data_IF_580525492851
#
_entry.id   IF_580525492851
#
_cell.length_a   1.000
_cell.length_b   1.000
_cell.length_c   1.000
_cell.angle_alpha   90.00
_cell.angle_beta   90.00
_cell.angle_gamma   90.00
#
_symmetry.space_group_name_H-M   'P 1'
#
loop_
_entity.id
_entity.type
_entity.pdbx_description
1 polymer ?
#
# COMPACT_ATOMS: atom_id res chain seq x y z
N UNK A 1 -10.59 23.62 9.77
CA UNK A 1 -11.70 24.14 8.58
C UNK A 1 -11.70 22.89 8.13
N UNK A 2 -12.98 22.66 7.68
CA UNK A 2 -13.37 21.04 7.00
C UNK A 2 -13.15 21.31 5.18
N UNK A 3 -12.20 20.38 4.58
CA UNK A 3 -11.18 20.59 3.34
C UNK A 3 -11.65 19.12 2.48
N UNK A 4 -11.36 19.34 1.39
CA UNK A 4 -11.25 18.13 0.68
C UNK A 4 -9.62 17.67 0.81
N UNK A 5 -9.58 16.23 0.88
CA UNK A 5 -7.65 15.71 0.96
C UNK A 5 -7.39 15.28 -0.74
N UNK A 6 -6.65 15.84 -1.68
CA UNK A 6 -6.57 15.58 -2.84
C UNK A 6 -5.31 15.02 -3.21
N UNK A 7 -4.41 14.72 -2.80
CA UNK A 7 -3.32 13.73 -2.27
C UNK A 7 -4.07 12.69 -2.47
N UNK A 8 -4.93 11.93 -1.57
CA UNK A 8 -5.61 10.61 -1.58
C UNK A 8 -6.47 10.98 -3.11
N UNK A 9 -7.44 11.64 -3.19
CA UNK A 9 -8.33 11.59 -4.22
C UNK A 9 -8.15 12.09 -5.84
N UNK A 10 -6.98 12.26 -6.08
CA UNK A 10 -6.06 12.06 -7.49
C UNK A 10 -5.04 10.82 -7.29
N UNK A 11 -5.02 10.58 -6.57
CA UNK A 11 -3.83 9.07 -6.46
C UNK A 11 -4.50 7.67 -6.68
N UNK A 12 -5.36 7.54 -5.47
CA UNK A 12 -5.97 6.16 -6.20
C UNK A 12 -7.09 5.89 -7.03
N UNK A 13 -7.89 6.64 -7.68
CA UNK A 13 -8.69 6.22 -8.84
C UNK A 13 -10.02 5.20 -8.07
N UNK A 14 -10.28 5.96 -6.41
CA UNK A 14 -11.30 5.02 -5.95
C UNK A 14 -12.70 5.15 -6.48
N UNK A 15 -12.54 5.77 -7.48
CA UNK A 15 -14.40 5.98 -8.10
C UNK A 15 -14.06 6.78 -9.07
N UNK A 16 -15.49 6.01 -9.90
CA UNK A 16 -15.67 6.61 -11.34
C UNK A 16 -15.42 7.66 -11.62
N UNK A 17 -13.97 8.23 -12.94
CA UNK A 17 -13.98 9.59 -13.32
C UNK A 17 -12.82 10.46 -12.07
N UNK A 18 -12.31 10.02 -11.33
CA UNK A 18 -11.26 9.86 -10.26
C UNK A 18 -10.22 9.67 -10.80
N UNK A 19 -8.78 10.81 -10.55
CA UNK A 19 -8.01 10.49 -11.77
C UNK A 19 -6.86 9.79 -10.68
N UNK A 20 -5.81 9.16 -10.93
CA UNK A 20 -4.58 8.29 -10.26
C UNK A 20 -3.39 9.00 -11.08
N UNK A 21 -2.62 9.13 -10.02
CA UNK A 21 -0.88 9.13 -10.75
C UNK A 21 -0.30 9.14 -11.84
N UNK A 22 -0.66 7.83 -12.41
CA UNK A 22 -0.80 7.14 -13.74
C UNK A 22 -1.60 8.27 -15.17
N UNK A 23 -2.86 7.87 -14.88
CA UNK A 23 -3.85 9.02 -15.76
C UNK A 23 -3.46 10.50 -15.76
N UNK A 24 -2.69 11.12 -14.46
CA UNK A 24 -2.17 12.52 -15.18
C UNK A 24 -0.94 12.43 -15.48
N UNK A 25 -0.26 11.42 -15.63
CA UNK A 25 1.09 11.51 -16.43
C UNK A 25 2.41 12.03 -15.17
N UNK A 26 2.35 11.48 -13.93
CA UNK A 26 3.12 11.73 -13.09
C UNK A 26 3.89 10.75 -12.89
N UNK A 27 3.21 9.66 -13.01
CA UNK A 27 3.99 8.14 -12.33
C UNK A 27 4.31 7.53 -13.85
N UNK A 28 4.64 6.36 -14.63
CA UNK A 28 4.95 5.90 -15.67
C UNK A 28 3.53 4.76 -15.27
N UNK A 29 3.06 3.63 -16.01
CA UNK A 29 2.66 2.57 -15.63
C UNK A 29 3.74 1.46 -15.76
N UNK A 30 4.74 1.54 -16.08
CA UNK A 30 6.25 0.67 -16.27
C UNK A 30 6.85 0.61 -14.93
N UNK A 31 6.76 2.30 -14.80
CA UNK A 31 7.10 2.08 -12.41
C UNK A 31 6.40 1.51 -11.77
N UNK A 32 4.87 2.00 -12.14
CA UNK A 32 3.73 1.06 -11.04
C UNK A 32 4.11 -0.41 -11.15
N UNK A 33 4.65 -1.31 -12.30
CA UNK A 33 4.51 -2.61 -12.42
C UNK A 33 5.98 -2.82 -11.90
N UNK A 34 6.90 -2.04 -12.32
CA UNK A 34 8.36 -2.67 -11.89
C UNK A 34 8.61 -2.39 -10.12
N UNK A 35 8.11 -1.62 -9.29
CA UNK A 35 7.91 -1.16 -8.09
C UNK A 35 7.05 -2.53 -7.33
N UNK A 36 6.30 -3.40 -8.27
CA UNK A 36 5.70 -4.21 -7.30
C UNK A 36 6.33 -5.59 -7.79
N UNK A 37 7.00 -5.91 -8.97
CA UNK A 37 8.11 -6.79 -9.45
C UNK A 37 9.30 -6.80 -9.24
N UNK A 38 10.19 -5.82 -10.19
CA UNK A 38 11.38 -6.05 -10.15
C UNK A 38 12.05 -5.32 -8.81
N UNK A 39 11.47 -4.65 -8.33
CA UNK A 39 11.78 -3.84 -7.42
C UNK A 39 12.17 -4.54 -5.65
N UNK A 40 10.43 -5.13 -5.69
CA UNK A 40 10.30 -5.83 -4.55
C UNK A 40 11.05 -6.93 -4.88
N UNK A 41 11.13 -8.06 -5.98
CA UNK A 41 11.94 -9.19 -5.70
C UNK A 41 13.64 -8.97 -5.79
N UNK A 42 13.91 -7.79 -5.74
CA UNK A 42 15.42 -7.73 -5.41
C UNK A 42 15.59 -7.17 -4.22
N UNK A 43 14.11 -6.25 -3.54
CA UNK A 43 14.69 -5.94 -2.20
C UNK A 43 14.76 -7.55 -1.22
N UNK A 44 13.31 -7.99 -1.54
CA UNK A 44 13.51 -9.99 -0.76
C UNK A 44 15.13 -10.46 -0.79
N UNK A 45 15.40 -10.46 -2.31
CA UNK A 45 17.12 -10.96 -2.50
C UNK A 45 18.20 -10.60 -1.43
N UNK A 46 17.76 -9.44 -1.67
CA UNK A 46 19.03 -8.65 -1.07
C UNK A 46 19.00 -8.75 0.02
N UNK A 47 18.12 -8.72 1.38
CA UNK A 47 17.69 -8.27 2.50
C UNK A 47 17.77 -9.98 2.48
N UNK A 48 17.69 -11.17 1.87
CA UNK A 48 18.49 -12.59 2.43
C UNK A 48 19.83 -12.56 2.61
N UNK A 49 20.71 -12.05 1.66
CA UNK A 49 22.09 -11.97 1.25
C UNK A 49 22.45 -11.14 2.23
N UNK A 50 21.91 -9.96 2.97
CA UNK A 50 22.52 -9.02 3.46
C UNK A 50 22.73 -9.56 4.81
N UNK A 51 21.37 -10.35 5.45
CA UNK A 51 21.36 -11.60 6.63
C UNK A 51 22.20 -12.51 6.55
N UNK A 52 22.65 -12.95 5.61
CA UNK A 52 23.58 -14.30 5.34
C UNK A 52 23.30 -15.41 6.34
N UNK A 53 22.23 -15.83 6.06
CA UNK A 53 21.45 -17.21 6.90
C UNK A 53 22.25 -18.41 6.17
N UNK A 54 23.40 -19.35 6.63
CA UNK A 54 23.80 -20.22 6.06
C UNK A 54 23.10 -21.21 5.85
N UNK A 55 21.58 -21.48 6.11
CA UNK A 55 20.55 -22.41 5.83
C UNK A 55 20.04 -21.73 4.60
N UNK A 56 19.46 -20.08 4.34
CA UNK A 56 18.87 -19.58 3.41
C UNK A 56 19.36 -18.48 3.24
N UNK A 57 20.46 -18.03 1.98
CA UNK A 57 20.73 -17.15 1.60
C UNK A 57 20.93 -16.35 0.83
N UNK A 58 19.63 -16.71 -0.13
CA UNK A 58 19.17 -16.48 -1.07
C UNK A 58 17.82 -16.24 -1.62
N UNK A 59 16.75 -15.63 -2.47
CA UNK A 59 15.19 -15.70 -2.83
C UNK A 59 14.86 -17.05 -3.58
N UNK A 60 15.89 -17.32 -4.34
CA UNK A 60 15.64 -18.16 -5.15
C UNK A 60 16.05 -19.68 -4.39
N UNK A 61 16.53 -20.55 -3.01
CA UNK A 61 16.33 -21.25 -2.33
C UNK A 61 15.02 -21.02 -1.73
N UNK A 62 14.45 -20.27 -1.81
CA UNK A 62 12.79 -20.43 -0.74
C UNK A 62 11.53 -21.16 -1.30
N UNK A 63 11.23 -22.00 -0.60
CA UNK A 63 9.94 -22.65 -1.06
C UNK A 63 8.63 -21.64 -1.50
N UNK A 64 8.53 -21.01 -2.53
CA UNK A 64 7.56 -19.76 -2.85
C UNK A 64 5.99 -20.09 -2.65
N UNK A 65 5.60 -21.58 -2.76
CA UNK A 65 4.25 -22.12 -2.11
C UNK A 65 4.36 -21.80 -0.95
N UNK A 66 5.44 -21.73 0.25
CA UNK A 66 5.30 -21.58 1.16
C UNK A 66 5.07 -20.01 1.78
N UNK A 67 5.74 -19.23 0.32
CA UNK A 67 5.53 -17.80 1.48
C UNK A 67 4.23 -17.60 1.89
N UNK A 68 3.16 -17.43 0.92
CA UNK A 68 1.59 -17.03 1.25
C UNK A 68 0.92 -18.09 1.46
N UNK A 69 0.63 -18.87 1.36
CA UNK A 69 -0.35 -20.37 1.04
C UNK A 69 -1.40 -19.84 1.78
N UNK A 70 -2.73 -20.21 0.87
CA UNK A 70 -4.28 -19.81 1.46
C UNK A 70 -4.51 -20.75 2.97
N UNK A 71 -5.24 -20.30 3.40
CA UNK A 71 -5.67 -20.71 5.06
C UNK A 71 -7.05 -21.66 4.46
N UNK A 72 -6.75 -23.23 4.69
CA UNK A 72 -8.03 -23.64 4.11
C UNK A 72 -9.05 -23.67 5.16
N UNK A 73 -10.60 -23.28 4.43
CA UNK A 73 -11.69 -22.93 4.97
C UNK A 73 -12.00 -21.59 5.09
N UNK A 74 -11.12 -20.50 4.54
CA UNK A 74 -11.57 -19.19 4.62
C UNK A 74 -11.87 -18.73 3.25
N UNK A 75 -12.84 -17.79 3.15
CA UNK A 75 -13.26 -17.24 1.94
C UNK A 75 -11.88 -16.69 1.45
N UNK A 76 -12.03 -16.59 -0.02
CA UNK A 76 -10.90 -15.85 -0.98
C UNK A 76 -10.49 -14.70 -0.47
N UNK A 77 -8.79 -14.03 -1.05
CA UNK A 77 -8.24 -13.07 -0.78
C UNK A 77 -9.45 -12.15 -2.08
N UNK A 78 -9.72 -10.78 -1.58
CA UNK A 78 -10.33 -10.02 -2.46
C UNK A 78 -9.27 -8.56 -3.53
N UNK A 79 -8.00 -8.80 -2.82
CA UNK A 79 -6.98 -8.17 -3.66
C UNK A 79 -6.69 -8.22 -4.96
N UNK A 80 -6.55 -6.87 -5.63
CA UNK A 80 -6.34 -7.21 -7.12
C UNK A 80 -5.24 -7.73 -7.67
N UNK A 81 -5.47 -8.24 -9.06
CA UNK A 81 -4.10 -9.26 -9.77
C UNK A 81 -2.81 -8.16 -10.23
N UNK A 82 -2.72 -7.29 -9.38
CA UNK A 82 -1.58 -6.21 -10.05
C UNK A 82 -0.27 -6.49 -9.36
N UNK A 83 -0.60 -7.15 -8.05
CA UNK A 83 0.50 -7.26 -7.29
C UNK A 83 1.30 -8.89 -7.74
N UNK A 84 2.58 -9.09 -7.92
CA UNK A 84 2.86 -10.73 -8.40
C UNK A 84 2.18 -11.29 -6.83
N UNK A 85 1.48 -12.90 -7.63
CA UNK A 85 1.65 -13.90 -6.75
C UNK A 85 2.86 -14.13 -5.87
N UNK A 86 3.16 -14.75 -4.67
CA UNK A 86 4.05 -14.87 -3.97
C UNK A 86 5.31 -15.73 -4.53
N UNK A 87 4.71 -16.71 -4.91
CA UNK A 87 5.78 -17.42 -5.55
C UNK A 87 6.40 -17.68 -6.98
N UNK A 88 5.93 -16.08 -7.49
CA UNK A 88 6.47 -15.35 -8.52
C UNK A 88 7.62 -14.77 -8.52
N UNK A 89 7.75 -13.89 -6.90
CA UNK A 89 9.36 -13.81 -7.01
C UNK A 89 10.75 -14.26 -6.89
N UNK A 90 10.00 -15.91 -6.27
CA UNK A 90 11.24 -16.96 -6.44
C UNK A 90 11.44 -17.22 -7.52
N UNK A 91 10.51 -17.68 -8.55
CA UNK A 91 10.31 -17.43 -9.41
C UNK A 91 10.95 -16.51 -10.68
N UNK A 92 11.29 -15.13 -10.13
CA UNK A 92 12.10 -14.09 -10.79
C UNK A 92 13.31 -14.24 -10.09
N UNK A 93 13.49 -14.65 -9.12
CA UNK A 93 14.95 -14.99 -8.75
C UNK A 93 15.64 -15.84 -9.34
N UNK A 94 15.17 -17.06 -9.65
CA UNK A 94 15.57 -18.20 -10.25
C UNK A 94 16.21 -18.15 -11.69
N UNK A 95 14.98 -16.68 -12.38
CA UNK A 95 15.12 -15.93 -13.94
C UNK A 95 16.35 -15.31 -13.43
N UNK A 96 16.99 -14.52 -12.33
CA UNK A 96 17.77 -13.43 -12.24
C UNK A 96 17.10 -12.51 -11.77
N UNK A 97 17.47 -11.62 -10.77
CA UNK A 97 16.76 -9.86 -10.32
C UNK A 97 17.88 -9.15 -11.33
N UNK A 98 17.42 -8.32 -11.70
CA UNK A 98 17.66 -6.85 -11.98
C UNK A 98 17.84 -6.16 -10.59
N UNK A 99 19.22 -5.83 -10.22
CA UNK A 99 19.49 -4.71 -9.47
C UNK A 99 18.96 -3.59 -9.31
N UNK A 100 18.12 -2.89 -8.34
CA UNK A 100 18.05 -1.61 -8.24
C UNK A 100 18.31 -0.67 -9.06
N UNK A 101 19.68 -0.21 -8.96
CA UNK A 101 20.43 0.41 -9.84
C UNK A 101 20.45 0.22 -11.09
N UNK A 102 19.29 -0.71 -11.67
CA UNK A 102 19.58 -0.94 -13.22
C UNK A 102 18.17 -0.62 -13.80
N UNK A 103 16.94 -0.54 -12.92
CA UNK A 103 15.43 -0.92 -12.88
C UNK A 103 15.58 0.33 -13.46
N UNK A 104 15.27 0.59 -15.14
CA UNK A 104 15.18 2.11 -15.69
C UNK A 104 14.14 2.45 -15.56
N UNK A 105 13.16 2.30 -15.17
CA UNK A 105 11.71 3.34 -14.29
C UNK A 105 12.09 3.51 -13.15
N UNK A 106 12.94 3.62 -12.65
CA UNK A 106 12.97 3.95 -11.23
C UNK A 106 13.20 5.04 -10.67
N UNK A 107 14.15 5.86 -11.61
CA UNK A 107 14.55 7.42 -11.14
C UNK A 107 13.20 8.31 -11.19
N UNK A 108 12.54 8.12 -12.74
CA UNK A 108 11.37 8.85 -12.86
C UNK A 108 10.58 8.78 -12.12
N UNK A 109 9.75 7.45 -11.98
CA UNK A 109 9.08 6.98 -10.53
C UNK A 109 9.25 7.54 -9.48
N UNK A 110 10.54 7.58 -9.37
CA UNK A 110 10.67 8.77 -7.54
C UNK A 110 10.64 9.68 -7.63
N UNK A 111 10.56 9.96 -8.77
CA UNK A 111 10.45 11.65 -8.90
C UNK A 111 8.92 12.34 -9.14
N UNK A 112 8.24 11.26 -9.39
CA UNK A 112 7.11 11.34 -10.23
C UNK A 112 5.95 11.49 -8.56
N UNK A 113 6.48 10.46 -7.92
CA UNK A 113 6.16 10.28 -6.42
C UNK A 113 6.09 11.54 -5.25
N UNK A 114 7.35 11.70 -5.58
CA UNK A 114 8.27 13.18 -4.94
C UNK A 114 7.19 14.60 -5.49
N UNK A 115 6.82 14.24 -6.52
CA UNK A 115 6.29 15.90 -7.67
C UNK A 115 4.86 15.43 -7.12
N UNK A 116 4.14 13.80 -7.05
CA UNK A 116 3.19 14.49 -6.51
C UNK A 116 2.54 14.73 -5.52
N UNK A 117 3.00 14.03 -3.94
CA UNK A 117 3.47 15.00 -3.02
C UNK A 117 3.52 16.28 -3.30
N UNK A 118 4.15 16.63 -3.90
CA UNK A 118 4.52 18.28 -3.10
C UNK A 118 3.61 19.04 -4.02
N UNK A 119 2.44 18.34 -5.41
CA UNK A 119 1.54 18.92 -5.39
C UNK A 119 0.38 18.88 -5.22
N UNK A 120 -0.35 18.05 -4.47
CA UNK A 120 -1.38 17.62 -3.87
C UNK A 120 -1.15 17.56 -2.38
N UNK A 121 -0.41 17.62 -1.86
CA UNK A 121 -0.25 17.64 -0.07
C UNK A 121 0.32 19.59 0.40
N UNK A 122 1.63 19.53 -0.13
CA UNK A 122 2.70 21.07 0.30
C UNK A 122 2.03 21.99 -0.65
N UNK A 123 2.24 22.23 -1.81
CA UNK A 123 1.37 23.35 -2.38
C UNK A 123 -0.04 23.72 -2.43
N UNK A 124 -0.65 22.63 -1.86
CA UNK A 124 -2.50 22.74 -1.38
C UNK A 124 -2.37 23.30 -0.25
N UNK A 125 -1.89 22.59 0.82
CA UNK A 125 -1.80 23.00 2.30
C UNK A 125 -1.06 24.40 2.21
N UNK A 126 -0.13 24.81 1.70
CA UNK A 126 0.38 26.24 1.60
C UNK A 126 -0.32 27.11 1.72
N UNK A 127 -1.25 26.74 0.25
CA UNK A 127 -1.91 27.32 -0.55
C UNK A 127 -3.65 28.04 0.34
N UNK A 128 -3.71 27.18 1.24
CA UNK A 128 -4.96 26.46 2.44
C UNK A 128 -4.57 27.62 3.82
N UNK A 129 -3.08 27.22 3.73
CA UNK A 129 -2.68 27.85 4.93
C UNK A 129 -2.72 26.51 6.13
N UNK A 130 -2.52 25.48 5.67
CA UNK A 130 -2.72 24.60 7.06
C UNK A 130 -1.67 24.02 7.57
N UNK A 131 -1.62 23.89 9.49
CA UNK A 131 -0.50 23.43 9.63
C UNK A 131 -0.43 21.79 9.36
N UNK A 132 -1.59 21.43 9.28
CA UNK A 132 -1.98 19.85 9.45
C UNK A 132 -2.92 19.24 9.17
N UNK A 133 -3.71 17.86 8.48
CA UNK A 133 -4.22 17.81 7.74
C UNK A 133 -4.80 16.55 8.74
N UNK A 134 -6.45 16.07 9.46
CA UNK A 134 -6.64 15.37 10.23
C UNK A 134 -7.85 14.58 10.00
N UNK A 135 -7.85 13.24 11.01
CA UNK A 135 -9.04 12.84 10.16
C UNK A 135 -9.27 11.04 10.85
N UNK A 136 -10.27 10.37 11.26
CA UNK A 136 -9.87 9.33 11.40
C UNK A 136 -9.28 8.14 11.05
N UNK A 137 -8.20 7.61 11.98
CA UNK A 137 -7.82 6.61 11.17
C UNK A 137 -8.11 5.46 10.79
N UNK A 138 -9.51 5.18 10.86
CA UNK A 138 -10.62 3.82 10.21
C UNK A 138 -11.74 4.37 10.41
N UNK A 139 -12.24 3.88 9.29
CA UNK A 139 -13.62 4.28 9.13
C UNK A 139 -14.65 3.45 9.97
N UNK A 140 -14.40 2.08 10.14
CA UNK A 140 -15.27 0.88 11.14
C UNK A 140 -13.56 0.34 11.52
N UNK A 141 -14.93 -1.07 12.49
CA UNK A 141 -13.75 -2.18 12.11
C UNK A 141 -14.28 -3.72 11.81
N UNK A 142 -13.69 -4.53 11.16
CA UNK A 142 -14.30 -5.59 10.38
C UNK A 142 -14.59 -6.74 11.77
N UNK A 143 -15.90 -7.05 11.92
CA UNK A 143 -15.98 -8.34 12.54
C UNK A 143 -15.47 -9.55 12.54
N UNK A 144 -14.76 -10.43 13.82
CA UNK A 144 -13.69 -11.28 13.49
C UNK A 144 -13.95 -12.67 12.84
N UNK A 145 -14.95 -12.54 12.36
CA UNK A 145 -15.56 -14.06 11.44
C UNK A 145 -15.30 -13.49 9.98
N UNK A 146 -14.76 -12.59 9.97
CA UNK A 146 -14.63 -12.02 8.21
C UNK A 146 -14.02 -13.18 7.38
N UNK A 147 -13.37 -13.87 7.99
CA UNK A 147 -12.24 -14.94 7.07
C UNK A 147 -13.32 -15.93 6.78
N UNK A 148 -14.18 -16.09 7.37
CA UNK A 148 -15.72 -17.31 7.40
C UNK A 148 -16.66 -16.75 6.70
N UNK A 149 -17.23 -15.71 7.53
CA UNK A 149 -18.88 -15.41 7.19
C UNK A 149 -18.64 -14.01 5.93
N UNK A 150 -19.39 -14.03 5.05
CA UNK A 150 -19.67 -13.66 3.87
C UNK A 150 -20.63 -12.06 4.03
N UNK A 151 -21.10 -12.01 4.92
CA UNK A 151 -21.68 -10.60 5.67
C UNK A 151 -20.32 -10.09 6.26
N UNK A 152 -19.83 -10.28 7.37
CA UNK A 152 -18.50 -9.92 7.55
C UNK A 152 -17.44 -8.88 6.43
N UNK A 153 -17.45 -10.39 6.03
CA UNK A 153 -16.48 -10.03 4.88
C UNK A 153 -16.62 -8.73 4.07
N UNK A 154 -17.61 -8.51 3.50
CA UNK A 154 -18.29 -7.48 2.90
C UNK A 154 -17.98 -6.25 3.91
N UNK A 155 -17.92 -5.94 5.19
CA UNK A 155 -17.99 -5.00 6.20
C UNK A 155 -16.74 -4.98 6.11
N UNK A 156 -15.55 -6.09 6.32
CA UNK A 156 -14.13 -5.90 6.05
C UNK A 156 -13.43 -5.41 5.25
N UNK A 157 -13.53 -5.78 4.06
CA UNK A 157 -13.33 -5.64 2.20
C UNK A 157 -13.77 -3.96 2.13
N UNK A 158 -14.62 -3.46 3.07
CA UNK A 158 -15.04 -1.90 2.32
C UNK A 158 -14.09 -1.00 2.95
N UNK A 159 -14.11 -0.23 1.59
CA UNK A 159 -13.63 1.56 1.71
C UNK A 159 -13.23 2.17 3.33
N UNK A 160 -12.07 2.26 3.72
CA UNK A 160 -11.91 2.89 5.09
C UNK A 160 -11.99 1.61 5.86
N UNK A 161 -11.98 0.25 6.07
CA UNK A 161 -11.95 -0.81 6.94
C UNK A 161 -11.09 -1.40 6.63
N UNK A 162 -10.87 -1.69 5.41
CA UNK A 162 -9.73 -2.99 5.08
C UNK A 162 -8.59 -2.65 5.27
N UNK A 163 -8.41 -1.54 4.82
CA UNK A 163 -7.37 -0.15 4.74
C UNK A 163 -7.21 0.72 5.67
N UNK A 164 -6.41 1.26 6.48
CA UNK A 164 -6.73 2.67 7.00
C UNK A 164 -7.17 3.69 6.43
N UNK A 165 -7.93 5.14 6.71
CA UNK A 165 -8.53 5.99 5.90
C UNK A 165 -6.86 6.55 5.47
N UNK A 166 -6.71 6.46 3.97
CA UNK A 166 -5.69 7.27 2.82
C UNK A 166 -5.31 6.06 2.04
N UNK A 167 -5.61 4.79 2.22
CA UNK A 167 -5.15 4.02 0.95
C UNK A 167 -3.79 3.60 1.02
N UNK A 168 -3.44 3.58 -0.25
CA UNK A 168 -1.70 2.78 -0.27
C UNK A 168 -1.17 4.84 -0.52
N UNK A 169 -1.71 5.38 -0.92
CA UNK A 169 -1.04 7.21 -1.14
C UNK A 169 -0.90 8.02 0.08
N UNK A 170 -0.66 7.80 0.99
CA UNK A 170 0.09 8.42 1.89
C UNK A 170 1.37 7.29 2.13
N UNK A 171 1.12 6.48 2.14
CA UNK A 171 2.65 5.54 2.32
C UNK A 171 3.64 5.46 0.80
N UNK A 172 2.83 5.31 -0.42
CA UNK A 172 3.21 5.63 -1.82
C UNK A 172 4.19 7.29 -1.74
N UNK A 173 3.83 8.40 -0.96
CA UNK A 173 3.98 9.50 -1.07
C UNK A 173 4.41 9.86 -0.23
N UNK A 174 5.46 9.64 0.78
CA UNK A 174 5.85 9.62 1.56
C UNK A 174 5.69 10.65 2.95
N UNK A 175 4.16 10.62 2.90
CA UNK A 175 3.69 11.34 3.90
C UNK A 175 4.17 10.97 5.16
N UNK A 176 4.56 11.69 5.96
CA UNK A 176 4.44 11.62 7.79
C UNK A 176 3.23 12.11 8.29
N UNK A 177 2.97 10.69 9.25
CA UNK A 177 2.07 10.33 9.99
C UNK A 177 2.32 10.30 11.99
N UNK A 178 1.29 11.08 12.31
CA UNK A 178 0.98 10.54 13.60
C UNK A 178 -0.81 10.09 14.55
N UNK A 179 -0.85 8.90 14.75
CA UNK A 179 -1.82 8.77 15.55
C UNK A 179 -1.90 8.45 17.07
N UNK A 180 -2.59 9.59 17.22
CA UNK A 180 -3.37 9.38 18.82
C UNK A 180 -4.56 8.27 19.31
N UNK A 181 -5.25 8.08 20.51
CA UNK A 181 -6.45 7.57 20.35
C UNK A 181 -7.29 8.75 20.32
N UNK A 182 -8.56 8.59 19.90
CA UNK A 182 -9.68 9.30 19.73
C UNK A 182 -10.81 8.94 20.59
N UNK A 183 -10.71 7.88 20.92
CA UNK A 183 -11.47 7.41 22.18
C UNK A 183 -12.66 5.81 21.55
N UNK A 184 -13.16 5.67 22.28
CA UNK A 184 -13.50 4.51 22.58
C UNK A 184 -15.11 4.78 21.76
N UNK A 185 -15.58 3.46 21.16
CA UNK A 185 -16.77 3.59 20.34
C UNK A 185 -18.07 3.43 21.47
N UNK A 186 -18.85 3.50 21.29
CA UNK A 186 -19.95 3.70 23.11
C UNK A 186 -21.14 2.53 22.51
N UNK A 187 -20.91 1.81 21.68
CA UNK A 187 -21.68 0.70 20.56
C UNK A 187 -21.05 -0.40 20.87
N UNK A 188 -19.59 -0.84 20.56
CA UNK A 188 -18.88 -1.92 21.09
C UNK A 188 -17.83 -1.70 21.40
N UNK A 189 -17.42 -1.04 21.98
CA UNK A 189 -16.37 -1.04 23.32
C UNK A 189 -14.83 -1.00 22.52
N UNK A 190 -14.25 -0.72 21.15
CA UNK A 190 -13.72 -0.97 20.23
C UNK A 190 -12.70 0.85 20.38
N UNK A 191 -11.73 0.34 20.70
CA UNK A 191 -10.69 1.93 20.38
C UNK A 191 -10.81 2.43 18.80
N UNK A 192 -10.85 3.98 18.83
CA UNK A 192 -10.26 4.55 17.31
C UNK A 192 -9.10 5.52 17.73
N UNK A 193 -8.76 5.78 16.91
CA UNK A 193 -7.47 6.73 16.60
C UNK A 193 -7.46 7.51 16.01
N UNK A 194 -7.37 8.77 16.21
CA UNK A 194 -6.87 10.17 15.48
C UNK A 194 -5.61 10.33 14.66
N UNK A 195 -5.71 10.62 13.30
CA UNK A 195 -4.20 10.70 12.88
C UNK A 195 -4.27 12.13 12.20
N UNK A 196 -2.49 12.73 12.49
CA UNK A 196 -2.54 14.00 11.73
C UNK A 196 -1.51 13.89 10.88
#
# INVERSE_FOLDING_TARGET
IEVDFPLVSNCEGDRPGAPTVFTRGLVSKEFLHDELWELSAWAFDDFLRANGDPKLGCLADVDGALIFPHDPGTLPNREDELAAGMDEYVRMAERGITPWDRISTVPDGLRGLEQTRRIDLEDWMDGLGLDAVLFPTVADVGPADADVNPVSADIAWSNGVWVANGNLAIRHLGVPTVTVPMGVMADIGMPVGLTF
#
